data_IF_814425134503
#
_entry.id   IF_814425134503
#
_cell.length_a   1.000
_cell.length_b   1.000
_cell.length_c   1.000
_cell.angle_alpha   90.00
_cell.angle_beta   90.00
_cell.angle_gamma   90.00
#
_symmetry.space_group_name_H-M   'P 1'
#
loop_
_entity.id
_entity.type
_entity.pdbx_description
1 polymer ?
#
# COMPACT_ATOMS: atom_id res chain seq x y z
N UNK A 1 15.27 21.63 3.68
CA UNK A 1 15.05 22.25 3.88
C UNK A 1 14.52 22.94 3.18
N UNK A 2 14.05 23.26 3.04
CA UNK A 2 13.68 23.92 2.97
C UNK A 2 12.22 24.63 2.93
N UNK A 3 12.20 25.18 3.54
CA UNK A 3 11.61 25.19 3.25
C UNK A 3 11.09 26.30 3.71
N UNK A 4 10.52 26.55 3.46
CA UNK A 4 9.71 27.41 4.17
C UNK A 4 9.43 27.75 4.30
N UNK A 5 8.87 27.66 4.66
CA UNK A 5 8.35 28.70 4.15
C UNK A 5 7.59 29.48 4.37
N UNK A 6 7.28 29.20 3.96
CA UNK A 6 6.36 30.22 3.83
C UNK A 6 5.47 30.40 3.64
N UNK A 7 5.61 30.74 2.83
CA UNK A 7 5.11 30.85 2.53
C UNK A 7 3.92 29.89 2.23
N UNK A 8 3.62 30.06 2.94
CA UNK A 8 2.66 29.15 3.39
C UNK A 8 1.62 28.87 2.54
N UNK A 9 1.16 29.93 2.78
CA UNK A 9 -0.45 30.22 2.16
C UNK A 9 -0.61 29.03 1.35
N UNK A 10 -0.14 29.26 0.01
CA UNK A 10 -0.32 28.37 -0.93
C UNK A 10 0.67 26.82 -0.92
N UNK A 11 0.63 26.48 -0.21
CA UNK A 11 1.66 25.76 -0.40
C UNK A 11 1.36 23.93 -0.29
N UNK A 12 -0.08 24.04 0.32
CA UNK A 12 -0.82 22.73 -0.07
C UNK A 12 -0.97 22.31 -1.29
N UNK A 13 -1.38 23.26 -2.40
CA UNK A 13 -2.02 22.73 -3.88
C UNK A 13 -0.25 22.40 -4.58
N UNK A 14 0.61 23.61 -4.17
CA UNK A 14 2.22 23.35 -4.88
C UNK A 14 2.65 21.80 -4.26
N UNK A 15 2.29 21.39 -2.96
CA UNK A 15 3.02 20.20 -2.18
C UNK A 15 2.06 19.37 -3.63
N UNK A 16 1.07 19.40 -3.40
CA UNK A 16 -0.11 18.21 -4.43
C UNK A 16 0.82 17.81 -5.47
N UNK A 17 0.89 18.93 -6.34
CA UNK A 17 1.05 19.26 -7.76
C UNK A 17 2.85 18.36 -7.97
N UNK A 18 3.47 18.95 -6.93
CA UNK A 18 4.79 17.98 -6.96
C UNK A 18 5.40 16.18 -6.20
N UNK A 19 3.62 16.07 -5.74
CA UNK A 19 3.36 14.25 -5.60
C UNK A 19 3.47 13.79 -6.78
N UNK A 20 4.07 12.75 -6.54
CA UNK A 20 4.33 11.72 -7.40
C UNK A 20 3.01 11.28 -8.10
N UNK A 21 2.69 11.01 -9.59
CA UNK A 21 1.16 11.05 -10.10
C UNK A 21 0.66 9.73 -9.73
N UNK A 22 -0.67 9.79 -9.46
CA UNK A 22 -1.16 8.91 -8.70
C UNK A 22 -1.72 7.62 -10.48
N UNK A 23 -1.90 6.40 -9.73
CA UNK A 23 -2.18 5.09 -10.83
C UNK A 23 -3.50 5.07 -10.48
N UNK A 24 -4.57 4.96 -11.01
CA UNK A 24 -5.75 4.72 -10.76
C UNK A 24 -6.23 3.21 -10.61
N UNK A 25 -7.17 2.50 -9.48
CA UNK A 25 -7.48 1.20 -9.94
C UNK A 25 -8.89 1.04 -9.58
N UNK A 26 -9.74 0.36 -9.41
CA UNK A 26 -10.82 0.25 -9.32
C UNK A 26 -10.92 0.15 -7.68
N UNK A 27 -9.49 0.37 -6.87
CA UNK A 27 -10.25 -0.06 -5.41
C UNK A 27 -10.22 1.67 -5.34
N UNK A 28 -9.23 2.19 -5.62
CA UNK A 28 -8.77 3.53 -5.36
C UNK A 28 -7.09 3.86 -5.93
N UNK A 29 -6.33 4.25 -5.72
CA UNK A 29 -4.96 5.13 -6.49
C UNK A 29 -3.74 4.31 -5.46
N UNK A 30 -2.46 4.25 -6.58
CA UNK A 30 -1.17 4.26 -5.41
C UNK A 30 -0.70 5.10 -6.40
N UNK A 31 0.31 6.06 -5.50
CA UNK A 31 1.73 6.84 -5.94
C UNK A 31 3.06 6.22 -5.58
N UNK A 32 3.52 6.27 -6.09
CA UNK A 32 5.05 5.25 -6.29
C UNK A 32 6.03 7.11 -5.18
N UNK A 33 6.60 6.53 -4.14
CA UNK A 33 7.05 7.66 -3.74
C UNK A 33 8.36 7.51 -3.70
N UNK A 34 9.07 6.35 -3.70
CA UNK A 34 10.71 6.19 -3.87
C UNK A 34 11.08 5.15 -4.48
N UNK A 35 12.14 4.77 -5.67
CA UNK A 35 12.40 3.80 -6.21
C UNK A 35 14.16 3.75 -5.85
N UNK A 36 14.73 2.28 -5.28
CA UNK A 36 16.11 2.02 -5.35
C UNK A 36 16.61 1.17 -6.43
N UNK A 37 16.68 1.30 -7.56
CA UNK A 37 16.72 -0.19 -8.73
C UNK A 37 15.82 -0.95 -8.23
N UNK A 38 15.80 -2.12 -8.59
CA UNK A 38 14.37 -3.20 -8.29
C UNK A 38 14.74 -3.92 -6.84
N UNK A 39 15.36 -3.29 -6.06
CA UNK A 39 15.60 -3.95 -4.85
C UNK A 39 14.38 -2.71 -3.20
N UNK A 40 14.01 -1.77 -3.36
CA UNK A 40 13.12 -1.00 -2.85
C UNK A 40 12.65 -0.22 -3.81
N UNK A 41 11.19 -0.47 -3.26
CA UNK A 41 9.92 0.42 -4.30
C UNK A 41 9.15 0.86 -2.34
N UNK A 42 8.76 2.20 -2.60
CA UNK A 42 7.83 2.83 -1.42
C UNK A 42 6.65 3.40 -2.43
N UNK A 43 5.41 2.87 -2.18
CA UNK A 43 4.33 2.85 -1.99
C UNK A 43 3.70 3.69 -1.21
N UNK A 44 2.29 4.68 -1.58
CA UNK A 44 1.37 5.31 -0.70
C UNK A 44 0.23 4.73 -1.08
N UNK A 45 -0.50 3.80 -0.89
CA UNK A 45 -2.29 3.18 -1.79
C UNK A 45 -2.73 3.94 -1.01
N UNK A 46 -4.37 4.46 -1.35
CA UNK A 46 -5.06 5.26 -1.13
C UNK A 46 -6.22 4.00 -1.41
N UNK A 47 -7.09 3.26 -0.79
CA UNK A 47 -8.41 2.27 -0.87
C UNK A 47 -9.67 2.94 -0.23
N UNK A 48 -10.48 3.11 -1.45
CA UNK A 48 -11.86 3.75 -1.26
C UNK A 48 -13.04 2.82 -0.18
N UNK A 49 -13.48 3.62 0.38
CA UNK A 49 -14.08 2.39 1.10
C UNK A 49 -14.99 1.53 0.45
N UNK A 50 -14.86 0.45 1.24
CA UNK A 50 -16.20 -0.77 0.67
C UNK A 50 -14.82 -1.54 -0.49
N UNK A 51 -13.69 -1.35 -0.61
CA UNK A 51 -13.26 -1.98 -1.23
C UNK A 51 -12.12 -2.76 -1.04
N UNK A 52 -11.64 -3.65 -1.92
CA UNK A 52 -10.32 -4.02 -1.75
C UNK A 52 -9.56 -4.55 -3.13
N UNK A 53 -8.23 -4.75 -2.89
CA UNK A 53 -7.14 -5.39 -3.75
C UNK A 53 -7.63 -6.73 -3.91
N UNK A 54 -7.11 -7.04 -5.40
CA UNK A 54 -7.06 -8.93 -5.30
C UNK A 54 -6.24 -9.14 -4.13
N UNK A 55 -6.63 -10.71 -3.92
CA UNK A 55 -5.60 -12.00 -3.26
C UNK A 55 -4.28 -12.33 -4.06
N UNK A 56 -3.46 -11.79 -3.51
CA UNK A 56 -2.12 -11.59 -4.33
C UNK A 56 -0.90 -12.15 -3.64
N UNK A 57 -0.08 -12.68 -4.31
CA UNK A 57 1.26 -13.28 -3.10
C UNK A 57 1.96 -12.86 -4.51
N UNK A 58 3.66 -12.39 -3.96
CA UNK A 58 5.02 -12.23 -4.85
C UNK A 58 5.65 -13.34 -4.41
N UNK A 59 6.71 -13.20 -5.51
CA UNK A 59 7.70 -14.03 -5.53
C UNK A 59 8.95 -13.82 -5.16
N UNK A 60 9.50 -13.13 -5.73
CA UNK A 60 10.78 -12.19 -5.06
C UNK A 60 10.17 -11.09 -4.32
N UNK A 61 9.97 -10.59 -3.82
CA UNK A 61 9.69 -9.12 -3.10
C UNK A 61 8.86 -9.52 -1.63
N UNK A 62 9.49 -9.13 -0.72
CA UNK A 62 7.92 -9.15 1.03
C UNK A 62 8.23 -7.63 0.85
N UNK A 63 6.78 -7.62 1.84
CA UNK A 63 6.39 -6.11 2.25
C UNK A 63 5.69 -5.87 3.61
N UNK A 64 6.09 -4.72 3.49
CA UNK A 64 6.41 -3.88 5.55
C UNK A 64 5.08 -3.04 4.74
N UNK A 65 3.96 -2.93 5.60
CA UNK A 65 3.19 -1.85 5.31
C UNK A 65 2.84 -0.97 6.94
N UNK A 66 2.69 -0.07 6.62
CA UNK A 66 2.25 1.08 7.47
C UNK A 66 0.94 1.42 7.28
N UNK A 67 0.16 1.43 8.60
CA UNK A 67 -1.36 2.56 8.11
C UNK A 67 -1.16 3.63 8.33
N UNK A 68 -1.17 4.36 7.51
CA UNK A 68 -1.43 5.94 7.69
C UNK A 68 -2.50 6.71 8.35
N UNK A 69 -3.65 5.89 8.06
CA UNK A 69 -4.90 6.65 7.87
C UNK A 69 -5.78 5.27 7.55
N UNK A 70 -7.12 5.47 8.50
CA UNK A 70 -7.53 4.48 8.54
C UNK A 70 -7.82 3.31 9.24
N UNK A 71 -8.75 2.44 8.72
CA UNK A 71 -8.34 0.64 9.48
C UNK A 71 -8.05 -0.53 7.80
N UNK A 72 -7.08 -1.05 7.84
CA UNK A 72 -7.00 -2.04 7.30
C UNK A 72 -7.20 -3.59 7.60
N UNK A 73 -8.36 -4.23 6.98
CA UNK A 73 -8.77 -5.31 7.36
C UNK A 73 -8.01 -6.76 6.02
N UNK A 74 -7.46 -7.21 6.72
CA UNK A 74 -5.88 -8.08 5.59
C UNK A 74 -6.61 -9.53 5.66
N UNK A 75 -6.71 -10.19 4.88
CA UNK A 75 -6.97 -11.27 4.63
C UNK A 75 -6.13 -12.29 4.35
N UNK A 76 -5.88 -13.96 4.01
CA UNK A 76 -5.18 -14.49 3.36
C UNK A 76 -5.63 -15.58 3.19
N UNK A 77 -4.86 -16.92 2.50
CA UNK A 77 -5.43 -18.10 2.10
C UNK A 77 -4.69 -18.99 3.16
N UNK A 78 -5.56 -19.89 3.54
CA UNK A 78 -5.00 -21.09 4.30
C UNK A 78 -4.72 -22.15 3.64
N UNK A 79 -4.36 -23.42 4.53
CA UNK A 79 -3.73 -24.58 3.67
C UNK A 79 -5.09 -25.63 2.58
N UNK A 80 -6.15 -25.16 2.93
CA UNK A 80 -7.28 -25.47 1.93
C UNK A 80 -7.64 -24.72 0.79
N UNK A 81 -6.59 -24.09 1.08
CA UNK A 81 -7.55 -21.95 -0.01
C UNK A 81 -8.16 -21.52 0.17
N UNK A 82 -8.60 -21.58 1.09
CA UNK A 82 -9.81 -20.40 2.12
C UNK A 82 -9.11 -19.43 2.30
N UNK A 83 -10.37 -18.51 2.15
CA UNK A 83 -9.96 -17.24 2.83
C UNK A 83 -10.33 -17.38 4.43
N UNK A 84 -8.97 -16.45 4.72
CA UNK A 84 -8.81 -16.41 6.76
C UNK A 84 -8.66 -15.05 6.75
N UNK A 85 -9.15 -14.63 7.65
CA UNK A 85 -8.64 -13.20 8.17
C UNK A 85 -7.29 -13.30 8.60
N UNK A 86 -6.15 -12.46 8.19
CA UNK A 86 -5.22 -12.29 8.82
C UNK A 86 -5.02 -11.61 10.17
N UNK A 87 -5.74 -10.54 9.79
CA UNK A 87 -5.88 -9.32 11.36
C UNK A 87 -6.58 -8.26 10.33
N UNK A 88 -6.65 -7.33 11.55
CA UNK A 88 -6.90 -5.99 11.20
C UNK A 88 -6.17 -4.85 12.08
N UNK A 89 -5.83 -3.56 11.49
CA UNK A 89 -4.57 -2.91 11.96
C UNK A 89 -5.12 -1.56 11.29
N UNK A 90 -5.16 -1.04 12.78
CA UNK A 90 -5.39 0.59 12.84
C UNK A 90 -3.94 1.73 12.83
N UNK A 91 -4.63 2.91 12.46
CA UNK A 91 -3.94 4.16 12.54
C UNK A 91 -2.78 3.89 13.55
N UNK A 92 -1.78 4.05 12.61
CA UNK A 92 0.06 3.58 13.00
C UNK A 92 0.45 2.55 13.82
N UNK A 93 -0.52 1.24 13.04
CA UNK A 93 -0.27 -0.16 13.32
C UNK A 93 0.93 -0.51 12.19
N UNK A 94 1.74 -1.31 11.81
CA UNK A 94 2.17 -1.88 11.12
C UNK A 94 1.83 -3.66 11.04
N UNK A 95 2.70 -3.94 9.37
CA UNK A 95 2.59 -5.72 9.85
C UNK A 95 3.50 -5.11 8.33
N UNK A 96 3.74 -7.16 8.38
CA UNK A 96 4.87 -7.87 7.33
C UNK A 96 4.65 -8.85 6.96
N UNK A 97 4.58 -8.70 5.41
CA UNK A 97 4.34 -9.65 4.52
C UNK A 97 5.20 -10.24 3.99
N UNK A 98 5.68 -11.74 4.12
CA UNK A 98 6.93 -12.28 3.63
C UNK A 98 6.69 -12.35 1.84
N UNK A 99 7.66 -13.23 1.54
CA UNK A 99 7.69 -13.57 0.11
C UNK A 99 6.39 -14.70 0.35
N UNK A 100 5.83 -14.92 -1.28
CA UNK A 100 4.82 -15.94 -1.19
C UNK A 100 3.78 -16.01 -0.53
N UNK A 101 3.78 -15.09 0.43
CA UNK A 101 2.49 -15.14 1.46
C UNK A 101 1.53 -14.13 0.60
N UNK A 102 0.43 -15.20 0.53
CA UNK A 102 -0.85 -14.55 0.28
C UNK A 102 -1.55 -13.66 0.77
N UNK A 103 -2.27 -12.39 0.54
CA UNK A 103 -2.73 -11.25 0.97
C UNK A 103 -3.48 -10.70 0.61
N UNK A 104 -4.95 -9.88 1.16
CA UNK A 104 -5.27 -9.36 0.20
C UNK A 104 -5.35 -8.20 1.55
N UNK A 105 -5.60 -6.93 0.73
CA UNK A 105 -6.12 -5.75 1.10
C UNK A 105 -7.53 -5.35 1.12
N UNK A 106 -8.09 -5.06 2.20
CA UNK A 106 -9.64 -4.28 2.71
C UNK A 106 -10.18 -3.72 3.40
N UNK A 107 -10.59 -2.23 2.21
CA UNK A 107 -11.04 -0.98 3.37
C UNK A 107 -12.43 -1.60 3.90
N UNK A 108 -12.63 -2.41 4.92
CA UNK A 108 -14.20 -2.37 5.04
C UNK A 108 -15.24 -1.32 5.96
N UNK A 109 -14.54 -0.18 6.53
CA UNK A 109 -14.72 0.89 6.91
C UNK A 109 -15.19 1.44 6.20
N UNK A 110 -15.88 3.04 6.74
CA UNK A 110 -16.91 4.09 5.43
C UNK A 110 -15.63 5.32 5.54
N UNK A 111 -14.23 5.50 5.87
CA UNK A 111 -13.67 6.40 5.80
C UNK A 111 -12.30 5.91 4.77
N UNK A 112 -11.52 6.73 4.06
CA UNK A 112 -10.37 5.88 3.00
C UNK A 112 -9.37 5.81 4.10
N UNK A 113 -9.01 4.45 3.38
CA UNK A 113 -7.59 3.95 3.75
C UNK A 113 -6.43 4.40 3.34
N UNK A 114 -5.17 4.67 3.96
CA UNK A 114 -3.79 4.74 3.47
C UNK A 114 -3.28 3.81 4.22
N UNK A 115 -2.33 3.42 3.41
CA UNK A 115 -0.89 2.06 3.56
C UNK A 115 0.02 2.88 2.80
N UNK A 116 1.08 3.25 3.66
CA UNK A 116 2.62 3.41 3.36
C UNK A 116 2.97 1.88 2.67
N UNK A 117 3.52 1.27 1.79
CA UNK A 117 4.04 0.02 1.67
C UNK A 117 5.23 0.35 0.95
N UNK A 118 6.43 -0.55 1.93
CA UNK A 118 7.71 -0.57 1.41
C UNK A 118 7.90 -2.10 0.80
N UNK A 119 8.20 -2.12 -0.28
CA UNK A 119 8.56 -3.55 -0.79
C UNK A 119 10.39 -3.45 -1.07
N UNK A 120 10.59 -4.88 -0.46
CA UNK A 120 12.26 -5.18 -0.55
C UNK A 120 12.35 -6.13 -1.06
N UNK A 121 13.34 -6.61 -2.13
CA UNK A 121 13.89 -7.97 -2.00
C UNK A 121 14.29 -8.02 -3.37
N UNK A 122 14.45 -9.02 -4.36
CA UNK A 122 15.50 -9.12 -5.40
C UNK A 122 14.52 -8.55 -6.52
N UNK A 123 13.76 -8.27 -6.86
CA UNK A 123 12.93 -7.84 -8.08
C UNK A 123 11.99 -6.95 -7.43
N UNK A 124 11.53 -6.12 -7.26
CA UNK A 124 10.13 -5.17 -6.67
C UNK A 124 9.56 -4.42 -8.00
N UNK A 125 9.36 -5.64 -8.81
CA UNK A 125 8.61 -5.28 -10.16
C UNK A 125 6.70 -5.92 -10.52
N UNK A 126 5.93 -4.71 -10.86
CA UNK A 126 4.75 -5.00 -11.29
C UNK A 126 4.30 -6.14 -11.32
N UNK A 127 5.48 -6.62 -12.72
CA UNK A 127 4.91 -8.27 -12.95
C UNK A 127 5.06 -9.16 -11.78
N UNK A 128 5.79 -9.18 -11.12
CA UNK A 128 5.75 -9.85 -9.99
C UNK A 128 4.90 -10.12 -9.16
N UNK A 129 3.80 -10.83 -9.24
CA UNK A 129 2.50 -10.73 -9.09
C UNK A 129 1.61 -12.33 -9.28
N UNK A 130 1.25 -12.73 -8.38
CA UNK A 130 0.18 -14.00 -8.76
C UNK A 130 -1.13 -13.46 -8.12
N UNK A 131 -1.83 -13.60 -8.94
CA UNK A 131 -3.51 -13.64 -8.53
C UNK A 131 -4.62 -14.80 -7.78
N UNK A 132 -5.04 -14.35 -6.88
CA UNK A 132 -6.04 -15.62 -6.81
C UNK A 132 -7.87 -15.08 -7.57
#
# INVERSE_FOLDING_TARGET
MLFRSNKANSSSWILEEWKSPKTERPWGYYRVLHEQGKEVKVKELTVNPGKCLSMQRHKDRAEHWFVAEGTATVYTLNASTDVDLYGKFNKFESLHLRKTEWHQLCNESEVPLKIVEIQYGENCIEEDIERK
#
